data_IF_431025418502
#
_entry.id   IF_431025418502
#
_cell.length_a   1.000
_cell.length_b   1.000
_cell.length_c   1.000
_cell.angle_alpha   90.00
_cell.angle_beta   90.00
_cell.angle_gamma   90.00
#
_symmetry.space_group_name_H-M   'P 1'
#
loop_
_entity.id
_entity.type
_entity.pdbx_description
1 polymer ?
#
# COMPACT_ATOMS: atom_id res chain seq x y z
N UNK A 1 -20.75 -1.63 13.08
CA UNK A 1 -19.20 -1.74 12.35
C UNK A 1 -18.36 -2.52 13.35
N UNK A 2 -17.52 -3.38 12.66
CA UNK A 2 -16.31 -4.26 12.97
C UNK A 2 -15.09 -3.21 13.20
N UNK A 3 -14.35 -3.21 14.08
CA UNK A 3 -13.40 -2.36 14.51
C UNK A 3 -12.55 -3.53 15.35
N UNK A 4 -11.43 -3.85 14.76
CA UNK A 4 -10.88 -4.84 15.54
C UNK A 4 -8.85 -4.75 15.26
N UNK A 5 -8.27 -4.78 15.94
CA UNK A 5 -6.95 -5.40 15.43
C UNK A 5 -6.71 -6.92 15.71
N UNK A 6 -5.63 -7.56 14.13
CA UNK A 6 -5.75 -8.72 14.84
C UNK A 6 -4.17 -8.38 14.55
N UNK A 7 -3.61 -9.31 15.80
CA UNK A 7 -1.97 -9.96 15.47
C UNK A 7 -1.88 -10.98 14.74
N UNK A 8 -1.13 -10.52 13.78
CA UNK A 8 -0.30 -12.10 12.27
C UNK A 8 0.16 -13.09 12.86
N UNK A 9 0.62 -12.91 14.72
CA UNK A 9 1.15 -13.91 14.88
C UNK A 9 0.34 -14.88 15.43
N UNK A 10 -0.84 -14.43 15.89
CA UNK A 10 -1.58 -15.13 16.09
C UNK A 10 -2.08 -16.49 15.24
N UNK A 11 -2.51 -16.04 14.23
CA UNK A 11 -3.15 -16.67 12.83
C UNK A 11 -1.75 -17.62 12.09
N UNK A 12 -0.86 -16.60 12.19
CA UNK A 12 0.80 -17.39 11.55
C UNK A 12 2.07 -17.49 12.29
N UNK A 13 1.85 -18.58 13.24
CA UNK A 13 3.27 -18.44 14.47
C UNK A 13 4.35 -18.00 14.24
N UNK A 14 4.86 -18.46 12.74
CA UNK A 14 6.04 -18.24 12.14
C UNK A 14 6.41 -16.12 11.69
N UNK A 15 5.38 -15.80 11.63
CA UNK A 15 5.33 -14.42 11.64
C UNK A 15 5.60 -13.32 13.18
N UNK A 16 5.70 -14.36 14.05
CA UNK A 16 5.90 -14.40 15.47
C UNK A 16 7.39 -14.12 15.54
N UNK A 17 8.26 -15.27 14.87
CA UNK A 17 9.62 -15.26 15.30
C UNK A 17 10.19 -13.62 15.32
N UNK A 18 11.88 -13.78 16.06
CA UNK A 18 12.40 -12.95 16.17
C UNK A 18 11.44 -11.03 16.89
N UNK A 19 10.42 -11.64 18.01
CA UNK A 19 9.18 -10.63 18.50
C UNK A 19 8.93 -9.98 17.09
N UNK A 20 8.90 -10.48 16.18
CA UNK A 20 7.87 -9.49 15.07
C UNK A 20 6.02 -9.13 16.52
N UNK A 21 5.98 -8.17 15.69
CA UNK A 21 4.04 -8.12 15.78
C UNK A 21 3.31 -7.22 15.30
N UNK A 22 3.52 -7.68 13.67
CA UNK A 22 2.78 -6.99 12.91
C UNK A 22 1.53 -7.07 13.32
N UNK A 23 0.95 -5.99 12.90
CA UNK A 23 -1.07 -6.43 13.38
C UNK A 23 -1.80 -6.08 12.14
N UNK A 24 -2.60 -5.97 11.62
CA UNK A 24 -3.62 -5.35 11.03
C UNK A 24 -5.08 -5.28 11.63
N UNK A 25 -5.85 -3.71 10.97
CA UNK A 25 -6.43 -3.26 12.06
C UNK A 25 -8.02 -2.84 11.34
N UNK A 26 -9.26 -3.67 11.20
CA UNK A 26 -10.39 -3.63 10.15
C UNK A 26 -10.98 -2.73 10.87
N UNK A 27 -11.51 -2.53 9.90
CA UNK A 27 -12.39 -1.12 9.24
C UNK A 27 -13.60 -1.96 8.45
N UNK A 28 -14.55 -2.78 9.40
CA UNK A 28 -15.63 -3.18 8.22
C UNK A 28 -17.04 -2.75 8.66
N UNK A 29 -18.19 -1.82 7.68
CA UNK A 29 -19.05 -1.69 7.87
C UNK A 29 -20.32 -2.78 8.12
N UNK A 30 -21.38 -2.62 8.71
CA UNK A 30 -22.20 -3.23 8.94
C UNK A 30 -22.94 -3.68 7.70
N UNK A 31 -23.56 -4.61 7.50
CA UNK A 31 -24.78 -4.82 6.26
C UNK A 31 -25.83 -4.26 6.31
N UNK A 32 -26.36 -3.88 5.61
CA UNK A 32 -28.13 -3.05 4.78
C UNK A 32 -28.99 -4.13 4.64
N UNK A 33 -29.50 -4.68 5.49
CA UNK A 33 -30.57 -5.58 5.99
C UNK A 33 -31.44 -5.13 5.35
N UNK A 34 -32.35 -3.36 5.80
CA UNK A 34 -33.39 -2.90 5.46
C UNK A 34 -33.34 -2.82 3.26
N UNK A 35 -32.16 -2.81 2.77
CA UNK A 35 -31.99 -2.21 2.04
C UNK A 35 -32.08 -3.74 0.88
N UNK A 36 -32.13 -5.13 1.44
CA UNK A 36 -31.66 -6.42 0.80
C UNK A 36 -30.30 -6.73 0.06
N UNK A 37 -29.34 -5.87 1.18
CA UNK A 37 -28.14 -5.93 1.15
C UNK A 37 -27.19 -6.56 2.14
N UNK A 38 -28.00 -7.73 2.93
CA UNK A 38 -27.42 -8.49 4.10
C UNK A 38 -25.97 -9.11 3.82
N UNK A 39 -26.18 -9.66 2.36
CA UNK A 39 -25.10 -10.22 1.66
C UNK A 39 -24.46 -9.89 0.71
N UNK A 40 -24.21 -8.34 0.86
CA UNK A 40 -23.50 -7.76 -0.21
C UNK A 40 -22.10 -7.81 0.03
N UNK A 41 -21.28 -8.13 -0.64
CA UNK A 41 -19.88 -8.44 -0.82
C UNK A 41 -19.01 -6.99 -1.35
N UNK A 42 -18.18 -6.40 -0.18
CA UNK A 42 -17.90 -5.17 -0.41
C UNK A 42 -16.41 -4.87 -0.97
N UNK A 43 -15.98 -4.07 -1.79
CA UNK A 43 -14.54 -4.22 -1.94
C UNK A 43 -13.54 -3.80 -0.87
N UNK A 44 -12.69 -4.14 -0.95
CA UNK A 44 -11.15 -4.25 0.19
C UNK A 44 -10.23 -3.33 -0.75
N UNK A 45 -10.00 -2.29 0.69
CA UNK A 45 -8.79 -1.85 0.94
C UNK A 45 -7.65 -2.03 1.90
N UNK A 46 -6.51 -2.43 1.21
CA UNK A 46 -5.05 -2.78 2.39
C UNK A 46 -4.38 -1.55 2.50
N UNK A 47 -4.01 -1.19 3.73
CA UNK A 47 -3.22 0.21 3.51
C UNK A 47 -1.89 -0.17 4.02
N UNK A 48 -0.82 0.16 3.52
CA UNK A 48 0.24 0.33 4.15
C UNK A 48 1.06 1.82 4.13
N UNK A 49 0.98 2.31 5.46
CA UNK A 49 1.32 3.23 6.09
C UNK A 49 3.34 3.86 5.52
N UNK A 50 3.79 5.07 5.52
CA UNK A 50 4.95 4.96 5.42
C UNK A 50 6.26 4.84 6.64
N UNK A 51 7.01 5.73 6.49
CA UNK A 51 8.18 5.84 7.86
C UNK A 51 9.10 4.79 7.20
N UNK A 52 9.62 5.05 5.90
CA UNK A 52 10.92 4.67 6.08
C UNK A 52 11.41 3.02 6.32
N UNK A 53 10.65 2.51 6.09
CA UNK A 53 10.44 0.75 7.16
C UNK A 53 10.99 1.00 8.68
N UNK A 54 11.18 2.08 9.15
CA UNK A 54 11.79 2.20 10.18
C UNK A 54 10.41 2.33 11.89
N UNK A 55 9.55 2.86 11.29
CA UNK A 55 8.37 2.88 11.85
C UNK A 55 6.49 3.12 11.12
N UNK A 56 6.05 2.81 11.35
CA UNK A 56 4.42 3.02 10.73
C UNK A 56 3.52 4.24 10.81
N UNK A 57 3.43 5.38 9.80
CA UNK A 57 3.18 6.86 9.92
C UNK A 57 1.42 6.61 10.70
N UNK A 58 1.55 7.03 11.67
CA UNK A 58 0.06 7.02 12.16
C UNK A 58 -1.28 8.10 11.47
N UNK A 59 -0.87 9.42 10.94
CA UNK A 59 -1.04 9.73 9.64
C UNK A 59 -1.98 9.27 8.36
N UNK A 60 -1.20 8.08 7.99
CA UNK A 60 -0.99 7.49 6.84
C UNK A 60 -1.78 6.29 6.96
N UNK A 61 -2.28 6.07 8.42
CA UNK A 61 -3.04 4.97 8.81
C UNK A 61 -4.40 4.81 8.84
N UNK A 62 -5.23 5.33 10.10
CA UNK A 62 -6.55 5.55 10.36
C UNK A 62 -7.24 7.14 9.52
N UNK A 63 -6.50 7.91 9.54
CA UNK A 63 -7.22 9.06 8.80
C UNK A 63 -7.38 8.85 7.10
N UNK A 64 -6.65 7.97 6.42
CA UNK A 64 -6.73 7.55 4.98
C UNK A 64 -8.02 6.33 5.37
N UNK A 65 -7.84 5.59 6.33
CA UNK A 65 -8.87 4.41 6.21
C UNK A 65 -10.62 5.03 6.47
N UNK A 66 -10.65 6.06 7.21
CA UNK A 66 -12.17 6.85 7.10
C UNK A 66 -12.29 7.62 5.78
N UNK A 67 -11.43 7.59 5.01
CA UNK A 67 -12.16 8.39 3.65
C UNK A 67 -12.59 7.48 2.88
N UNK A 68 -11.59 5.99 2.87
CA UNK A 68 -12.23 4.82 1.85
C UNK A 68 -13.58 3.93 2.66
N UNK A 69 -13.79 3.87 3.94
CA UNK A 69 -14.88 3.54 4.74
C UNK A 69 -15.84 4.11 3.93
N UNK A 70 -15.76 5.52 4.34
CA UNK A 70 -17.15 6.53 3.87
C UNK A 70 -17.71 5.82 2.02
N UNK A 71 -16.63 5.04 1.85
CA UNK A 71 -17.28 5.47 0.04
C UNK A 71 -17.41 3.50 -0.05
N UNK A 72 -17.70 2.86 1.37
CA UNK A 72 -18.09 1.83 1.08
C UNK A 72 -16.92 0.09 1.22
N UNK A 73 -15.76 0.58 1.13
CA UNK A 73 -14.68 -0.50 1.29
C UNK A 73 -14.76 -0.89 3.03
N UNK A 74 -14.81 -2.04 2.80
CA UNK A 74 -13.65 -3.33 3.82
C UNK A 74 -12.08 -2.65 4.22
N UNK A 75 -11.91 -2.01 4.80
CA UNK A 75 -11.06 -1.07 4.98
C UNK A 75 -10.06 -1.97 6.08
N UNK A 76 -8.39 -1.95 6.03
CA UNK A 76 -7.32 -3.75 6.43
C UNK A 76 -6.00 -2.55 6.75
N UNK A 77 -5.88 -1.62 7.59
CA UNK A 77 -4.62 -0.98 7.44
C UNK A 77 -3.40 -2.17 8.08
N UNK A 78 -2.67 -2.20 7.43
CA UNK A 78 -1.65 -3.06 7.83
C UNK A 78 -0.42 -2.23 8.59
N UNK A 79 -0.37 -2.50 10.11
CA UNK A 79 1.00 -2.35 10.58
C UNK A 79 2.62 -3.26 10.68
N UNK A 80 3.09 -3.31 9.45
CA UNK A 80 4.06 -4.22 9.42
C UNK A 80 5.12 -4.12 10.24
N UNK A 81 6.04 -4.93 10.07
CA UNK A 81 7.59 -5.13 10.44
C UNK A 81 7.89 -4.12 10.31
N UNK A 82 8.66 -3.27 11.18
CA UNK A 82 9.74 -2.41 10.77
C UNK A 82 11.28 -3.01 11.31
N UNK A 83 12.12 -2.06 10.89
CA UNK A 83 13.52 -2.57 10.81
C UNK A 83 13.60 -2.67 13.27
N UNK A 84 14.17 -3.33 13.62
CA UNK A 84 15.39 -4.01 13.08
C UNK A 84 15.04 -5.48 12.15
N UNK A 85 13.48 -5.92 12.16
CA UNK A 85 13.09 -6.91 11.38
C UNK A 85 13.62 -6.35 9.56
N UNK A 86 13.87 -7.38 8.71
CA UNK A 86 13.65 -7.18 7.12
C UNK A 86 13.11 -8.16 6.61
N UNK A 87 13.57 -8.10 5.33
CA UNK A 87 12.83 -8.53 4.04
C UNK A 87 13.10 -10.21 4.71
N UNK A 88 11.87 -10.85 3.96
CA UNK A 88 10.88 -11.17 3.47
C UNK A 88 9.43 -10.62 4.27
N UNK A 89 10.02 -10.19 5.93
CA UNK A 89 8.86 -10.41 6.30
C UNK A 89 7.94 -9.65 6.25
N UNK A 90 8.10 -8.07 5.35
CA UNK A 90 6.82 -7.06 5.18
C UNK A 90 6.09 -7.56 4.39
N UNK A 91 6.95 -8.27 3.21
CA UNK A 91 6.12 -8.97 2.18
C UNK A 91 5.03 -10.07 2.45
N UNK A 92 5.63 -11.05 3.57
CA UNK A 92 5.04 -11.70 3.95
C UNK A 92 3.77 -11.32 4.69
N UNK A 93 3.90 -10.45 5.57
CA UNK A 93 2.69 -9.72 6.22
C UNK A 93 1.55 -9.18 5.60
N UNK A 94 1.83 -8.88 4.37
CA UNK A 94 1.27 -8.43 3.11
C UNK A 94 0.42 -9.16 2.89
N UNK A 95 1.06 -10.64 2.20
CA UNK A 95 0.29 -11.88 1.94
C UNK A 95 -0.41 -12.50 2.83
N UNK A 96 0.07 -12.44 4.24
CA UNK A 96 -0.99 -12.77 5.19
C UNK A 96 -2.67 -12.14 5.39
N UNK A 97 -2.23 -10.87 5.33
CA UNK A 97 -3.36 -9.99 5.16
C UNK A 97 -4.09 -10.01 4.18
N UNK A 98 -3.96 -10.47 2.90
CA UNK A 98 -4.61 -10.87 1.90
C UNK A 98 -5.23 -12.37 1.89
N UNK A 99 -4.26 -13.21 2.42
CA UNK A 99 -4.99 -14.86 3.10
C UNK A 99 -6.06 -14.35 4.17
N UNK A 100 -5.75 -13.75 5.01
CA UNK A 100 -6.91 -13.53 5.99
C UNK A 100 -8.04 -13.03 5.12
N UNK A 101 -8.32 -11.69 3.78
CA UNK A 101 -9.28 -11.18 3.47
C UNK A 101 -10.41 -12.21 2.69
N UNK A 102 -9.06 -13.36 1.94
CA UNK A 102 -9.52 -14.52 1.42
C UNK A 102 -10.44 -15.88 2.25
N UNK A 103 -9.85 -16.28 3.44
CA UNK A 103 -10.76 -16.96 4.40
C UNK A 103 -11.76 -16.60 5.55
N UNK A 104 -11.89 -15.37 5.64
CA UNK A 104 -13.26 -14.60 6.25
C UNK A 104 -13.99 -13.86 4.62
N UNK A 105 -13.48 -14.30 4.24
CA UNK A 105 -14.26 -13.17 3.04
C UNK A 105 -16.04 -13.24 2.78
N UNK A 106 -16.69 -14.79 3.59
CA UNK A 106 -18.07 -14.29 3.70
C UNK A 106 -18.82 -14.01 5.19
N UNK A 107 -17.32 -14.20 6.09
CA UNK A 107 -17.91 -14.00 7.82
C UNK A 107 -17.81 -11.94 7.67
N UNK A 108 -16.70 -11.54 6.79
CA UNK A 108 -16.91 -9.92 6.70
C UNK A 108 -17.14 -9.57 5.27
N UNK A 109 -18.37 -9.97 4.63
CA UNK A 109 -18.22 -10.17 3.46
C UNK A 109 -17.39 -8.46 2.45
N UNK A 110 -16.70 -9.74 2.38
CA UNK A 110 -14.99 -8.83 1.60
C UNK A 110 -15.63 -9.68 -0.02
N UNK A 111 -15.43 -8.92 -1.07
CA UNK A 111 -15.64 -9.27 -2.53
C UNK A 111 -13.77 -9.52 -2.72
N UNK A 112 -13.37 -10.55 -2.69
CA UNK A 112 -11.99 -11.21 -2.90
C UNK A 112 -11.62 -11.07 -4.50
N UNK A 113 -12.30 -10.27 -5.33
CA UNK A 113 -12.24 -9.88 -6.78
C UNK A 113 -12.05 -8.60 -7.19
N UNK A 114 -12.09 -7.68 -5.51
CA UNK A 114 -12.45 -6.31 -5.73
C UNK A 114 -11.54 -5.78 -4.70
N UNK A 115 -10.31 -6.36 -4.88
CA UNK A 115 -8.82 -6.27 -3.38
C UNK A 115 -8.08 -4.80 -4.13
N UNK A 116 -8.13 -3.81 -3.42
CA UNK A 116 -7.17 -2.89 -3.69
C UNK A 116 -5.79 -2.87 -2.80
N UNK A 117 -4.66 -2.47 -3.13
CA UNK A 117 -3.50 -1.99 -1.88
C UNK A 117 -2.93 -0.66 -2.02
N UNK A 118 -3.17 -0.24 -1.40
CA UNK A 118 -2.64 1.50 -1.39
C UNK A 118 -1.43 1.84 -0.03
N UNK A 119 -0.49 2.50 -0.70
CA UNK A 119 0.72 2.58 0.18
C UNK A 119 1.36 4.11 -0.25
N UNK A 120 1.93 4.40 0.85
CA UNK A 120 2.63 5.90 1.29
C UNK A 120 3.90 5.97 1.47
N UNK A 121 5.06 6.10 0.63
CA UNK A 121 6.30 6.20 0.57
C UNK A 121 7.07 5.38 0.83
N UNK A 122 7.55 4.80 1.88
CA UNK A 122 8.26 3.33 2.04
C UNK A 122 7.09 1.94 2.32
N UNK A 123 5.79 2.53 2.23
CA UNK A 123 4.61 1.49 2.34
C UNK A 123 4.42 1.57 1.02
N UNK A 124 4.37 2.76 0.23
CA UNK A 124 4.23 2.48 -1.46
C UNK A 124 4.69 1.57 -1.78
N UNK A 125 6.16 1.48 -1.36
CA UNK A 125 7.26 0.55 -2.31
C UNK A 125 6.97 -1.00 -1.45
N UNK A 126 6.12 -1.40 -0.24
CA UNK A 126 5.65 -2.23 -0.37
C UNK A 126 4.76 -2.51 -1.06
N UNK A 127 3.59 -1.88 -1.20
CA UNK A 127 2.26 -2.40 -2.25
C UNK A 127 2.51 -2.26 -3.48
N UNK A 128 3.57 -1.66 -4.17
CA UNK A 128 4.41 -1.96 -5.68
C UNK A 128 5.18 -3.04 -5.48
N UNK A 129 5.89 -3.99 -4.24
CA UNK A 129 6.35 -4.23 -4.34
C UNK A 129 5.63 -6.10 -4.29
N UNK A 130 4.34 -6.30 -3.33
CA UNK A 130 3.44 -7.19 -3.59
C UNK A 130 2.56 -6.96 -4.81
N UNK A 131 2.65 -5.96 -5.44
CA UNK A 131 2.16 -6.02 -6.65
C UNK A 131 2.70 -6.37 -7.57
N UNK A 132 4.26 -6.45 -7.54
CA UNK A 132 4.74 -7.26 -8.78
C UNK A 132 5.51 -8.99 -8.30
N UNK A 133 5.48 -8.80 -6.95
CA UNK A 133 6.10 -10.34 -6.59
C UNK A 133 5.27 -10.89 -5.87
N UNK A 134 3.82 -10.82 -6.23
CA UNK A 134 2.79 -11.50 -5.09
C UNK A 134 2.79 -13.06 -5.70
N UNK A 135 3.50 -13.61 -6.42
CA UNK A 135 3.78 -14.79 -6.60
C UNK A 135 4.97 -15.70 -7.28
N UNK A 136 5.82 -15.02 -6.09
CA UNK A 136 6.96 -15.60 -6.58
C UNK A 136 6.60 -17.17 -5.50
N UNK A 137 7.85 -18.27 -5.77
CA UNK A 137 7.21 -19.49 -4.83
C UNK A 137 7.38 -19.34 -3.64
N UNK A 138 8.43 -18.34 -2.52
CA UNK A 138 8.09 -18.47 -1.56
C UNK A 138 6.82 -17.95 -0.55
N UNK A 139 5.96 -16.80 -1.21
CA UNK A 139 4.79 -16.14 -1.00
C UNK A 139 3.95 -17.29 -1.14
N UNK A 140 3.80 -18.36 -2.84
CA UNK A 140 2.61 -18.94 -2.92
C UNK A 140 3.36 -20.37 -2.35
N UNK A 141 4.36 -20.30 -1.34
CA UNK A 141 4.26 -21.82 -0.56
C UNK A 141 3.69 -21.72 1.24
N UNK A 142 3.61 -20.17 1.63
CA UNK A 142 3.45 -19.64 2.65
C UNK A 142 2.07 -19.43 3.09
N UNK A 143 1.37 -19.03 2.00
CA UNK A 143 0.03 -18.02 1.97
C UNK A 143 -0.40 -18.68 0.55
N UNK A 144 -0.77 -20.04 0.12
CA UNK A 144 -1.85 -20.77 -0.74
C UNK A 144 -2.84 -20.11 -1.54
N UNK A 145 -3.68 -19.26 -0.25
CA UNK A 145 -4.93 -18.79 -0.81
C UNK A 145 -5.18 -17.08 -0.88
N UNK A 146 -3.54 -16.47 -0.40
CA UNK A 146 -3.52 -15.72 -0.70
C UNK A 146 -3.81 -14.89 -2.45
N UNK A 147 -4.44 -14.15 -2.72
CA UNK A 147 -4.67 -13.59 -4.42
C UNK A 147 -3.93 -11.87 -4.34
N UNK A 148 -3.42 -11.88 -5.74
CA UNK A 148 -3.33 -10.85 -6.31
C UNK A 148 -4.15 -10.04 -6.06
N UNK A 149 -3.64 -8.51 -5.71
CA UNK A 149 -4.83 -7.48 -5.47
C UNK A 149 -4.71 -6.60 -7.34
N UNK A 150 -6.36 -6.34 -7.39
CA UNK A 150 -6.67 -5.58 -8.80
C UNK A 150 -6.03 -4.14 -9.55
N UNK A 151 -6.21 -3.52 -7.77
CA UNK A 151 -5.71 -2.37 -8.37
C UNK A 151 -4.66 -1.59 -7.16
N UNK A 152 -3.70 -0.93 -7.39
CA UNK A 152 -2.97 -0.32 -6.57
C UNK A 152 -2.93 1.35 -6.29
N UNK A 153 -3.05 2.05 -5.21
CA UNK A 153 -3.00 3.40 -4.82
C UNK A 153 -1.16 3.92 -4.46
N UNK A 154 -0.76 4.20 -5.27
CA UNK A 154 0.86 4.75 -4.61
C UNK A 154 1.09 6.36 -4.65
N UNK A 155 1.28 6.50 -3.25
CA UNK A 155 1.60 7.97 -2.71
C UNK A 155 3.13 8.13 -2.50
N UNK A 156 3.63 9.45 -2.92
CA UNK A 156 5.00 9.09 -2.99
C UNK A 156 5.57 8.51 -2.85
N UNK A 157 5.74 7.55 -3.86
CA UNK A 157 6.05 6.00 -3.13
C UNK A 157 7.63 6.03 -3.66
N UNK A 158 8.74 5.30 -2.58
CA UNK A 158 9.68 5.13 -2.88
C UNK A 158 9.66 3.84 -4.02
N UNK A 159 10.15 3.80 -5.30
CA UNK A 159 9.66 2.86 -6.31
C UNK A 159 11.56 1.76 -6.50
N UNK A 160 12.00 2.66 -6.40
CA UNK A 160 13.61 2.48 -7.31
C UNK A 160 14.44 2.65 -6.30
N UNK A 161 15.32 1.33 -6.12
CA UNK A 161 16.38 1.49 -5.50
C UNK A 161 17.71 2.00 -6.15
N UNK A 162 17.62 2.51 -7.14
CA UNK A 162 18.73 3.83 -8.17
C UNK A 162 19.45 4.30 -7.26
N UNK A 163 20.21 4.50 -6.94
CA UNK A 163 21.30 5.18 -6.08
C UNK A 163 20.79 6.81 -6.64
N UNK A 164 20.55 7.57 -7.86
CA UNK A 164 20.28 8.64 -8.18
C UNK A 164 19.14 9.07 -7.86
N UNK A 165 18.31 8.48 -7.38
CA UNK A 165 17.17 8.69 -6.84
C UNK A 165 16.47 7.74 -5.53
N UNK A 166 17.21 7.29 -5.23
CA UNK A 166 16.45 5.84 -4.28
C UNK A 166 16.66 6.71 -2.65
N UNK A 167 15.36 6.78 -2.05
CA UNK A 167 15.44 6.74 -0.79
C UNK A 167 16.21 6.02 0.15
N UNK A 168 17.57 5.72 0.15
CA UNK A 168 18.24 4.53 0.87
C UNK A 168 18.48 4.62 2.22
N UNK A 169 17.84 5.29 3.05
CA UNK A 169 17.27 4.79 4.56
C UNK A 169 16.09 3.76 4.24
N UNK A 170 15.34 3.84 3.31
CA UNK A 170 14.17 2.79 3.35
C UNK A 170 14.95 1.45 3.02
N UNK A 171 15.34 1.33 2.09
CA UNK A 171 16.23 -0.15 1.55
C UNK A 171 17.51 -0.32 2.34
N UNK A 172 18.04 0.43 3.35
CA UNK A 172 18.95 0.13 4.18
C UNK A 172 18.45 -0.72 6.02
N UNK A 173 17.02 0.16 6.19
CA UNK A 173 16.06 -0.26 6.75
C UNK A 173 15.49 -1.77 6.65
N UNK A 174 15.14 -2.03 5.08
CA UNK A 174 14.32 -3.09 4.60
C UNK A 174 15.22 -4.20 4.42
N UNK A 175 16.47 -4.06 4.13
CA UNK A 175 17.60 -5.27 3.68
C UNK A 175 18.53 -5.71 4.97
N UNK A 176 18.70 -4.33 5.96
CA UNK A 176 19.81 -4.65 6.86
C UNK A 176 21.47 -4.37 6.77
N UNK A 177 21.59 -3.37 5.37
CA UNK A 177 22.42 -3.24 4.48
C UNK A 177 23.35 -1.85 4.90
N UNK A 178 24.07 -1.47 4.54
CA UNK A 178 24.72 0.19 4.63
C UNK A 178 24.70 0.21 3.09
N UNK A 179 25.24 -0.17 2.33
CA UNK A 179 25.37 -0.12 0.94
C UNK A 179 24.25 -1.11 0.08
N UNK A 180 23.41 -1.02 -1.16
CA UNK A 180 22.58 -2.23 -1.40
C UNK A 180 24.19 -2.71 -2.90
N UNK A 181 24.06 -3.54 -3.15
CA UNK A 181 24.57 -4.31 -4.54
C UNK A 181 23.85 -4.53 -5.50
N UNK A 182 24.67 -4.65 -6.89
CA UNK A 182 23.66 -4.09 -7.90
C UNK A 182 22.69 -5.08 -8.47
N UNK A 183 22.87 -6.60 -7.43
CA UNK A 183 21.60 -7.58 -7.76
C UNK A 183 20.36 -6.77 -6.76
N UNK A 184 20.56 -6.39 -5.44
CA UNK A 184 19.93 -5.70 -4.45
C UNK A 184 18.92 -4.60 -4.96
N UNK A 185 19.28 -3.89 -5.97
CA UNK A 185 18.92 -2.94 -6.69
C UNK A 185 18.35 -3.00 -7.78
N UNK A 186 18.24 -4.23 -8.54
CA UNK A 186 17.82 -4.94 -9.21
C UNK A 186 16.48 -5.57 -8.92
N UNK A 187 16.72 -6.17 -7.54
CA UNK A 187 15.54 -6.67 -7.06
C UNK A 187 14.47 -6.06 -6.51
N UNK A 188 15.31 -5.10 -5.55
CA UNK A 188 13.57 -4.14 -4.80
C UNK A 188 13.45 -2.63 -5.89
N UNK A 189 14.01 -2.66 -6.94
CA UNK A 189 13.78 -1.32 -7.36
C UNK A 189 11.83 -2.35 -8.66
N UNK A 190 10.79 -1.63 -8.19
CA UNK A 190 10.02 -2.33 -8.39
C UNK A 190 9.26 -1.71 -9.95
N UNK A 191 10.05 -0.66 -10.62
CA UNK A 191 10.14 -0.32 -11.86
C UNK A 191 10.57 -0.89 -12.83
N UNK A 192 11.47 -1.90 -11.83
CA UNK A 192 12.32 -3.17 -12.70
C UNK A 192 11.31 -4.73 -12.77
N UNK A 193 10.21 -4.92 -11.82
CA UNK A 193 9.82 -5.91 -11.76
C UNK A 193 8.37 -5.49 -12.42
N UNK A 194 7.82 -4.80 -13.05
CA UNK A 194 6.72 -4.72 -13.39
C UNK A 194 6.52 -6.38 -14.81
N UNK A 195 5.40 -6.19 -14.84
CA UNK A 195 5.12 -7.61 -15.45
C UNK A 195 3.44 -7.38 -16.01
N UNK A 196 3.11 -8.43 -17.16
CA UNK A 196 2.00 -7.93 -17.96
C UNK A 196 1.24 -8.66 -16.92
N UNK A 197 1.22 -8.85 -15.23
CA UNK A 197 0.74 -9.83 -14.13
C UNK A 197 0.44 -7.86 -13.14
N UNK A 198 1.32 -7.17 -13.83
CA UNK A 198 1.50 -6.29 -12.73
C UNK A 198 -0.18 -5.27 -12.67
N UNK A 199 -1.18 -5.11 -11.55
CA UNK A 199 -1.73 -4.56 -11.64
C UNK A 199 -1.82 -3.12 -11.93
N UNK A 200 -3.11 -2.37 -12.52
CA UNK A 200 -3.34 -0.99 -12.88
C UNK A 200 -2.60 -0.28 -11.12
N UNK A 201 -2.80 1.20 -11.85
CA UNK A 201 -2.01 2.18 -10.29
C UNK A 201 -2.76 3.35 -10.68
N UNK A 202 -3.16 4.03 -9.49
CA UNK A 202 -2.96 5.39 -9.67
C UNK A 202 -1.80 5.75 -8.68
N UNK A 203 -1.59 6.97 -9.18
CA UNK A 203 -0.26 7.41 -8.28
C UNK A 203 -0.33 8.64 -8.26
N UNK A 204 0.39 9.49 -7.37
CA UNK A 204 0.40 10.63 -6.95
C UNK A 204 1.56 11.24 -6.36
N UNK A 205 2.10 12.42 -6.43
CA UNK A 205 3.40 12.83 -5.68
C UNK A 205 3.62 14.39 -5.98
N UNK A 206 4.37 14.90 -5.68
CA UNK A 206 4.53 16.33 -5.32
C UNK A 206 6.23 16.00 -6.34
N UNK A 207 6.43 17.70 -6.95
CA UNK A 207 7.50 17.81 -7.69
C UNK A 207 8.63 18.34 -6.94
N UNK A 208 8.36 18.75 -5.43
CA UNK A 208 9.38 19.93 -5.08
C UNK A 208 9.77 18.82 -3.88
N UNK A 209 9.16 17.21 -3.77
CA UNK A 209 9.53 16.41 -2.62
C UNK A 209 11.02 15.78 -2.71
N UNK A 210 11.81 16.77 -1.60
CA UNK A 210 13.33 16.28 -1.42
C UNK A 210 13.89 14.88 -0.84
N UNK A 211 12.62 13.98 -0.29
CA UNK A 211 12.95 13.08 0.17
C UNK A 211 12.71 11.94 -0.44
N UNK A 212 11.99 11.66 -1.35
CA UNK A 212 11.57 10.93 -2.29
C UNK A 212 11.60 11.45 -3.56
N UNK A 213 12.56 11.66 -4.41
CA UNK A 213 12.46 12.10 -5.78
C UNK A 213 11.16 11.60 -6.88
N UNK A 214 10.02 12.42 -7.10
CA UNK A 214 9.10 12.14 -8.12
C UNK A 214 9.65 11.81 -9.03
N UNK A 215 10.83 11.40 -10.01
CA UNK A 215 11.48 10.22 -10.61
C UNK A 215 11.19 8.99 -10.36
N UNK A 216 10.63 8.58 -9.20
CA UNK A 216 10.29 7.10 -8.40
C UNK A 216 8.99 6.78 -9.30
N UNK A 217 7.98 7.90 -8.45
CA UNK A 217 6.39 7.78 -9.95
C UNK A 217 6.35 7.45 -11.07
N UNK A 218 7.54 8.42 -11.70
CA UNK A 218 7.66 8.95 -13.11
C UNK A 218 8.20 7.64 -13.77
N UNK A 219 9.26 6.95 -13.40
CA UNK A 219 9.97 5.58 -13.51
C UNK A 219 8.59 4.21 -13.40
N UNK A 220 8.28 4.35 -12.31
CA UNK A 220 7.24 3.63 -12.21
C UNK A 220 5.72 3.56 -13.41
N UNK A 221 5.21 4.45 -13.79
CA UNK A 221 4.26 5.19 -14.76
C UNK A 221 4.84 4.85 -16.04
N UNK A 222 6.34 4.77 -16.33
CA UNK A 222 6.95 4.62 -17.85
C UNK A 222 6.59 3.21 -17.76
N UNK A 223 7.50 2.14 -17.03
CA UNK A 223 7.59 0.89 -17.05
C UNK A 223 5.59 0.29 -16.65
N UNK A 224 4.91 0.65 -16.57
CA UNK A 224 3.82 -0.05 -16.46
C UNK A 224 3.20 0.60 -17.71
N UNK A 225 3.26 1.78 -18.06
CA UNK A 225 2.82 2.01 -19.76
C UNK A 225 4.06 1.08 -21.03
N UNK A 226 4.75 1.05 -20.76
CA UNK A 226 5.58 -0.33 -21.39
C UNK A 226 4.99 -1.83 -21.63
N UNK A 227 4.49 -1.94 -20.30
CA UNK A 227 3.67 -3.04 -20.44
C UNK A 227 2.04 -2.97 -20.74
N UNK A 228 1.60 -1.76 -21.25
CA UNK A 228 0.24 -1.42 -21.41
C UNK A 228 -0.65 -1.77 -19.93
N UNK A 229 -0.07 -1.49 -19.04
CA UNK A 229 -0.92 -1.64 -17.65
C UNK A 229 -1.54 -0.20 -17.63
N UNK A 230 -2.45 -0.09 -17.73
CA UNK A 230 -3.38 1.24 -17.48
C UNK A 230 -2.78 2.02 -15.84
N UNK A 231 -2.23 3.30 -15.95
CA UNK A 231 -1.80 4.03 -15.08
C UNK A 231 -2.54 5.29 -14.75
N UNK A 232 -2.79 5.92 -14.20
CA UNK A 232 -3.09 7.51 -13.73
C UNK A 232 -2.05 8.14 -12.83
N UNK A 233 -1.60 9.49 -13.21
CA UNK A 233 -0.36 10.12 -12.38
C UNK A 233 -0.71 11.52 -12.21
N UNK A 234 -0.64 11.68 -11.01
CA UNK A 234 -0.94 12.98 -10.85
C UNK A 234 0.47 13.93 -10.08
N UNK A 235 0.95 14.60 -11.19
CA UNK A 235 2.12 15.44 -10.49
C UNK A 235 1.98 16.70 -9.71
N UNK A 236 2.07 17.22 -8.49
CA UNK A 236 1.50 18.41 -7.94
C UNK A 236 2.72 19.02 -8.06
N UNK A 237 2.76 20.63 -8.08
CA UNK A 237 3.77 21.38 -8.64
C UNK A 237 4.60 21.84 -7.15
N UNK A 238 3.63 21.44 -5.97
CA UNK A 238 4.12 22.30 -4.43
C UNK A 238 4.21 21.07 -3.49
N UNK A 239 5.01 21.33 -2.50
CA UNK A 239 4.75 20.09 -1.08
C UNK A 239 6.24 19.17 -0.84
N UNK A 240 6.45 19.08 0.24
CA UNK A 240 6.88 18.46 0.87
C UNK A 240 6.53 16.92 0.71
N UNK A 241 7.57 15.77 1.82
CA UNK A 241 6.99 14.39 1.72
C UNK A 241 6.49 14.36 2.70
N UNK A 242 5.60 13.24 2.47
CA UNK A 242 4.30 12.89 3.78
C UNK A 242 3.32 13.41 3.59
N UNK A 243 2.36 14.06 3.00
CA UNK A 243 1.68 15.08 3.01
C UNK A 243 0.07 14.66 3.69
N UNK A 244 0.38 12.63 3.04
CA UNK A 244 -1.23 12.35 3.26
C UNK A 244 -2.63 12.50 2.86
N UNK A 245 -3.46 12.93 3.69
CA UNK A 245 -4.47 13.34 3.09
C UNK A 245 -4.53 14.49 2.94
N UNK A 246 -3.81 15.67 2.97
CA UNK A 246 -3.17 16.96 2.68
C UNK A 246 -4.64 18.07 3.30
N UNK A 247 -5.03 17.89 4.53
CA UNK A 247 -5.68 18.52 5.62
C UNK A 247 -5.51 18.17 6.76
N UNK A 248 -5.82 19.38 7.98
CA UNK A 248 -5.64 19.49 8.76
C UNK A 248 -5.99 18.72 10.26
N UNK A 249 -6.12 17.12 9.44
CA UNK A 249 -6.28 15.99 10.17
C UNK A 249 -4.86 16.04 10.16
N UNK A 250 -4.02 15.73 9.47
CA UNK A 250 -2.75 14.93 9.30
C UNK A 250 -1.60 15.72 9.00
N UNK A 251 -1.91 17.19 8.80
CA UNK A 251 -0.91 18.72 8.92
C UNK A 251 -1.10 19.47 9.68
N UNK A 252 -0.20 20.09 10.03
CA UNK A 252 -0.16 21.52 10.80
C UNK A 252 -1.01 22.51 9.64
N UNK A 253 -1.39 23.64 9.49
CA UNK A 253 -1.88 24.25 8.68
C UNK A 253 -1.02 24.58 7.24
N UNK A 254 -1.78 24.13 6.43
CA UNK A 254 -0.46 24.42 5.12
C UNK A 254 -0.72 25.24 4.33
N UNK A 255 0.09 25.78 3.52
CA UNK A 255 -0.25 26.97 2.75
C UNK A 255 -1.28 26.56 1.34
N UNK A 256 -1.85 27.73 0.75
CA UNK A 256 -2.78 27.36 0.04
C UNK A 256 -2.13 26.72 -1.45
N UNK A 257 -0.92 27.03 -1.72
CA UNK A 257 -0.68 26.54 -3.34
C UNK A 257 -0.06 24.08 -2.66
N UNK A 258 -0.20 24.31 -1.73
CA UNK A 258 0.19 22.75 -0.90
C UNK A 258 -1.39 22.17 -0.95
N UNK A 259 -2.30 22.59 -0.09
CA UNK A 259 -4.00 22.52 -0.15
C UNK A 259 -4.08 21.65 -1.85
N UNK A 260 -3.46 22.35 -2.69
CA UNK A 260 -4.18 22.16 -4.03
C UNK A 260 -4.11 20.13 -4.13
N UNK A 261 -2.83 20.12 -3.94
CA UNK A 261 -2.77 18.45 -3.51
C UNK A 261 -3.78 17.51 -2.93
N UNK A 262 -4.99 17.88 -2.10
CA UNK A 262 -5.43 17.60 -1.64
C UNK A 262 -6.95 16.65 -2.77
N UNK A 263 -6.58 17.23 -4.18
CA UNK A 263 -7.83 16.56 -4.89
C UNK A 263 -6.93 15.48 -4.96
N UNK A 264 -6.10 14.27 -4.97
CA UNK A 264 -5.87 13.16 -5.20
C UNK A 264 -6.58 12.43 -4.55
N UNK A 265 -7.15 12.40 -3.55
CA UNK A 265 -8.13 11.71 -2.48
C UNK A 265 -9.25 11.09 -3.37
N UNK A 266 -9.99 12.47 -4.42
CA UNK A 266 -11.44 12.21 -4.57
C UNK A 266 -10.53 11.41 -6.33
N UNK A 267 -10.05 11.77 -6.77
CA UNK A 267 -9.33 11.16 -8.08
C UNK A 267 -9.24 9.78 -7.18
N UNK A 268 -8.87 9.51 -6.31
CA UNK A 268 -8.23 7.93 -5.99
C UNK A 268 -9.35 7.72 -6.09
N UNK A 269 -10.67 7.97 -5.29
CA UNK A 269 -11.42 7.23 -4.75
C UNK A 269 -12.32 7.54 -6.59
N UNK A 270 -12.46 8.18 -7.13
CA UNK A 270 -13.03 8.12 -8.42
C UNK A 270 -12.38 6.78 -9.39
N UNK A 271 -11.49 6.96 -9.68
CA UNK A 271 -10.02 6.18 -10.47
C UNK A 271 -10.73 4.41 -10.02
N UNK A 272 -10.49 4.46 -8.35
CA UNK A 272 -10.85 3.51 -7.79
C UNK A 272 -12.25 2.41 -8.13
N UNK A 273 -13.22 3.20 -8.02
CA UNK A 273 -14.63 3.22 -8.34
C UNK A 273 -14.69 2.65 -10.07
N UNK A 274 -13.80 3.47 -10.92
CA UNK A 274 -13.87 2.72 -12.10
C UNK A 274 -13.43 1.59 -12.54
N UNK A 275 -12.05 1.32 -11.88
CA UNK A 275 -11.32 0.07 -11.72
C UNK A 275 -11.75 -0.99 -11.41
N UNK A 276 -12.44 -0.77 -9.75
CA UNK A 276 -12.60 -1.88 -9.41
C UNK A 276 -14.23 -2.93 -9.71
N UNK A 277 -15.22 -1.52 -9.92
CA UNK A 277 -16.34 -2.11 -10.59
C UNK A 277 -16.95 -1.27 -9.44
#
# INVERSE_FOLDING_TARGET
MIHKVITLKDHYPFLGENNRSANVTLYLPDPMHEMGRGDWKRPCLVICPGGGYGMCSDREAEPVALHFLSQGYNVFVLRYSVAPHRFPSQLHEVAAVMELICQNADVWHCDINRVAILGFSAGGHLAAHYSTCFDIPEVRQLFPESKPVQASVLCYPVISADPCIAHLGSFQNLLGVEALTDNQINEFSCDRRVTDHTPPAFMWHTAEDNLVPVANSLRYATALTEHKIPVSIHVYPAGWHGLSTVDDQTNDPLPENICYAADWLDAAKKWLKITLG
#
